data_IF_111704769527
#
_entry.id   IF_111704769527
#
_cell.length_a   1.000
_cell.length_b   1.000
_cell.length_c   1.000
_cell.angle_alpha   90.00
_cell.angle_beta   90.00
_cell.angle_gamma   90.00
#
_symmetry.space_group_name_H-M   'P 1'
#
loop_
_entity.id
_entity.type
_entity.pdbx_description
1 polymer ?
#
# COMPACT_ATOMS: atom_id res chain seq x y z
N UNK A 1 11.76 -2.12 21.46
CA UNK A 1 9.98 -2.85 21.19
C UNK A 1 10.46 -2.86 19.85
N UNK A 2 10.13 -3.79 19.16
CA UNK A 2 9.90 -4.12 17.72
C UNK A 2 8.53 -3.64 16.96
N UNK A 3 8.38 -2.91 16.36
CA UNK A 3 6.83 -2.82 15.32
C UNK A 3 6.91 -3.25 13.99
N UNK A 4 6.04 -4.11 13.49
CA UNK A 4 5.86 -4.79 12.41
C UNK A 4 4.81 -4.21 11.96
N UNK A 5 4.77 -3.85 11.05
CA UNK A 5 3.47 -3.54 9.77
C UNK A 5 3.69 -4.45 8.94
N UNK A 6 1.90 -5.14 8.50
CA UNK A 6 1.73 -5.81 7.65
C UNK A 6 0.98 -5.34 6.42
N UNK A 7 1.31 -5.05 4.83
CA UNK A 7 0.51 -4.55 4.16
C UNK A 7 0.19 -5.29 3.26
N UNK A 8 -0.95 -6.26 2.76
CA UNK A 8 -1.39 -7.01 2.38
C UNK A 8 -1.22 -6.63 0.22
N UNK A 9 -0.80 -6.83 -0.39
CA UNK A 9 -1.08 -6.50 -1.70
C UNK A 9 -1.12 -7.58 -3.10
N UNK A 10 -1.45 -7.93 -3.08
CA UNK A 10 -2.31 -9.27 -3.84
C UNK A 10 -2.54 -8.77 -5.13
N UNK A 11 -2.08 -9.20 -6.49
CA UNK A 11 -1.96 -9.14 -7.72
C UNK A 11 -3.47 -9.04 -8.41
N UNK A 12 -4.72 -9.83 -7.88
CA UNK A 12 -5.69 -10.15 -8.31
C UNK A 12 -6.78 -9.59 -7.37
N UNK A 13 -7.22 -8.43 -7.62
CA UNK A 13 -8.18 -7.59 -7.09
C UNK A 13 -9.16 -7.59 -8.30
N UNK A 14 -10.12 -8.15 -7.43
CA UNK A 14 -11.51 -8.31 -7.90
C UNK A 14 -12.47 -7.00 -8.75
N UNK A 15 -11.67 -5.61 -8.20
CA UNK A 15 -12.20 -4.27 -8.64
C UNK A 15 -11.91 -3.65 -9.82
N UNK A 16 -10.08 -3.77 -9.19
CA UNK A 16 -9.55 -2.55 -10.41
C UNK A 16 -8.17 -3.80 -9.56
N UNK A 17 -8.23 -4.49 -10.79
CA UNK A 17 -6.71 -5.41 -11.22
C UNK A 17 -5.43 -4.95 -11.12
N UNK A 18 -4.51 -5.21 -10.48
CA UNK A 18 -3.59 -4.73 -9.72
C UNK A 18 -3.17 -3.30 -9.21
N UNK A 19 -4.24 -2.67 -8.57
CA UNK A 19 -4.39 -1.31 -7.65
C UNK A 19 -3.44 -0.95 -7.05
N UNK A 20 -2.94 -2.54 -6.13
CA UNK A 20 -1.25 -1.69 -5.41
C UNK A 20 -0.59 -1.11 -6.36
N UNK A 21 0.04 -1.12 -7.22
CA UNK A 21 1.11 -0.79 -8.23
C UNK A 21 0.43 0.11 -9.25
N UNK A 22 -0.98 0.50 -9.51
CA UNK A 22 -1.29 1.84 -9.91
C UNK A 22 -1.28 2.69 -9.77
N UNK A 23 -1.07 3.88 -10.51
CA UNK A 23 -0.70 5.13 -10.27
C UNK A 23 -1.80 5.96 -9.84
N UNK A 24 -1.57 6.72 -8.45
CA UNK A 24 -2.97 7.05 -7.92
C UNK A 24 -2.39 8.55 -7.39
N UNK A 25 -2.75 9.88 -8.08
CA UNK A 25 -2.26 11.12 -7.86
C UNK A 25 -0.72 10.92 -7.15
N UNK A 26 -0.06 10.55 -8.61
CA UNK A 26 1.46 10.95 -9.07
C UNK A 26 2.36 9.57 -8.02
N UNK A 27 1.45 8.61 -7.56
CA UNK A 27 2.52 7.73 -6.96
C UNK A 27 1.84 6.21 -6.83
N UNK A 28 2.56 4.97 -6.48
CA UNK A 28 1.56 3.90 -6.88
C UNK A 28 0.98 3.92 -5.63
N UNK A 29 -0.77 3.07 -5.70
CA UNK A 29 -1.77 3.58 -4.25
C UNK A 29 -0.96 3.18 -3.33
N UNK A 30 0.19 1.88 -3.05
CA UNK A 30 0.31 1.06 -2.02
C UNK A 30 1.19 2.10 -1.27
N UNK A 31 1.41 3.28 -1.73
CA UNK A 31 2.78 4.01 -1.43
C UNK A 31 2.36 5.02 0.16
N UNK A 32 0.96 4.96 -0.53
CA UNK A 32 0.23 5.66 1.05
C UNK A 32 0.61 5.28 2.15
N UNK A 33 -0.01 4.11 2.33
CA UNK A 33 -0.38 3.08 3.29
C UNK A 33 0.99 2.85 3.99
N UNK A 34 2.03 2.86 2.94
CA UNK A 34 3.28 2.53 3.49
C UNK A 34 3.87 3.76 4.37
N UNK A 35 3.78 5.13 4.01
CA UNK A 35 4.20 6.18 4.61
C UNK A 35 3.29 6.06 5.75
N UNK A 36 2.22 6.30 6.10
CA UNK A 36 1.19 6.09 6.77
C UNK A 36 1.50 5.49 7.91
N UNK A 37 1.83 3.85 7.59
CA UNK A 37 2.52 3.17 8.87
C UNK A 37 4.01 3.26 9.10
N UNK A 38 4.86 4.60 8.32
CA UNK A 38 6.41 4.96 9.01
C UNK A 38 5.95 6.36 9.71
N UNK A 39 4.78 6.61 9.80
CA UNK A 39 4.50 8.31 10.09
C UNK A 39 3.69 7.88 11.51
N UNK A 40 3.05 6.68 12.00
CA UNK A 40 2.33 6.54 13.24
C UNK A 40 3.07 5.74 14.07
N UNK A 41 4.86 5.75 14.25
CA UNK A 41 5.42 5.40 15.07
C UNK A 41 6.25 6.68 15.75
#
# INVERSE_FOLDING_TARGET
MSCIAIITARGGSKRIPRKNIKEFMGKPMIAYAIEAAKKSA
#
